data_IF_292717082211
#
_entry.id   IF_292717082211
#
_cell.length_a   1.000
_cell.length_b   1.000
_cell.length_c   1.000
_cell.angle_alpha   90.00
_cell.angle_beta   90.00
_cell.angle_gamma   90.00
#
_symmetry.space_group_name_H-M   'P 1'
#
loop_
_entity.id
_entity.type
_entity.pdbx_description
1 polymer ?
#
# COMPACT_ATOMS: atom_id res chain seq x y z
N UNK A 1 9.46 1.18 9.45
CA UNK A 1 10.01 0.11 8.04
C UNK A 1 9.79 1.06 7.42
N UNK A 2 10.15 0.10 5.45
CA UNK A 2 9.86 1.32 4.54
C UNK A 2 9.03 0.14 3.74
N UNK A 3 8.58 0.60 2.86
CA UNK A 3 7.19 -0.22 2.35
C UNK A 3 6.81 0.15 0.99
N UNK A 4 6.48 -0.15 -0.29
CA UNK A 4 6.80 -0.19 -1.69
C UNK A 4 4.67 -0.07 -1.68
N UNK A 5 4.55 0.73 -2.20
CA UNK A 5 3.06 1.20 -2.73
C UNK A 5 3.03 1.62 -4.38
N UNK A 6 1.93 1.27 -5.11
CA UNK A 6 1.59 2.09 -6.32
C UNK A 6 0.58 1.55 -6.53
N UNK A 7 -0.23 1.85 -8.06
CA UNK A 7 -1.57 1.43 -8.75
C UNK A 7 -1.31 -0.14 -9.44
N UNK A 8 -1.99 -1.05 -9.57
CA UNK A 8 -2.01 -2.36 -10.09
C UNK A 8 -1.71 -1.48 -11.52
N UNK A 9 -1.64 -1.99 -12.90
CA UNK A 9 -1.41 -1.53 -14.09
C UNK A 9 -2.91 -1.28 -14.87
N UNK A 10 -3.53 -2.84 -14.42
CA UNK A 10 -4.87 -3.61 -15.18
C UNK A 10 -6.41 -2.73 -14.27
N UNK A 11 -5.65 -2.69 -13.01
CA UNK A 11 -7.30 -2.25 -12.35
C UNK A 11 -7.71 -1.01 -11.59
N UNK A 12 -6.03 -0.57 -11.78
CA UNK A 12 -6.13 0.66 -11.00
C UNK A 12 -6.22 1.10 -9.46
N UNK A 13 -5.99 -0.30 -9.27
CA UNK A 13 -6.32 -0.46 -7.52
C UNK A 13 -5.22 -0.14 -6.49
N UNK A 14 -5.42 0.61 -5.49
CA UNK A 14 -3.52 0.74 -4.92
C UNK A 14 -3.10 -1.20 -4.36
N UNK A 15 -2.23 -0.84 -4.88
CA UNK A 15 -1.41 -2.55 -4.49
C UNK A 15 -0.22 -2.03 -3.30
N UNK A 16 0.29 -2.94 -2.51
CA UNK A 16 0.94 -2.81 -1.51
C UNK A 16 2.48 -4.40 -1.71
N UNK A 17 3.79 -3.90 -2.02
CA UNK A 17 4.72 -5.13 -2.06
C UNK A 17 4.36 -5.92 -0.81
N UNK A 18 4.16 -7.50 -1.21
CA UNK A 18 4.04 -8.32 -0.04
C UNK A 18 5.54 -9.38 0.30
N UNK A 19 6.54 -9.04 -0.81
CA UNK A 19 8.00 -9.93 -0.77
C UNK A 19 7.86 -10.80 -1.71
N UNK A 20 7.08 -11.22 -2.31
CA UNK A 20 6.88 -12.03 -3.66
C UNK A 20 5.89 -12.03 -4.69
N UNK A 21 5.04 -10.49 -4.39
CA UNK A 21 3.99 -10.47 -5.17
C UNK A 21 3.22 -8.77 -4.59
N UNK A 22 1.99 -8.64 -4.65
CA UNK A 22 1.43 -7.29 -4.88
C UNK A 22 -0.08 -8.09 -3.99
N UNK A 23 -0.29 -7.08 -2.98
CA UNK A 23 -1.49 -7.25 -2.15
C UNK A 23 -2.24 -6.40 -2.34
N UNK A 24 -3.40 -6.29 -2.50
CA UNK A 24 -4.27 -5.09 -2.01
C UNK A 24 -4.89 -4.60 -0.26
N UNK A 25 -3.84 -5.58 0.23
CA UNK A 25 -4.10 -5.15 2.18
C UNK A 25 -2.78 -4.32 2.09
N UNK A 26 -2.85 -3.07 2.58
CA UNK A 26 -1.52 -2.74 3.26
C UNK A 26 -1.31 -3.43 4.48
N UNK A 27 -1.21 -4.04 5.32
CA UNK A 27 -1.17 -5.15 6.70
C UNK A 27 -0.55 -6.33 5.66
N UNK A 28 -0.37 -6.83 4.80
CA UNK A 28 1.03 -7.84 3.87
C UNK A 28 2.02 -7.23 3.86
N UNK A 29 1.96 -5.81 3.55
CA UNK A 29 3.21 -5.10 3.42
C UNK A 29 4.64 -5.68 3.97
N UNK A 30 5.57 -6.13 3.05
CA UNK A 30 6.98 -6.43 3.49
C UNK A 30 7.84 -5.37 3.72
N UNK A 31 8.73 -5.15 4.45
CA UNK A 31 9.91 -4.40 4.79
C UNK A 31 10.50 -4.44 3.49
N UNK A 32 10.67 -3.31 2.71
CA UNK A 32 11.44 -3.47 1.32
C UNK A 32 13.32 -2.47 1.68
N UNK A 33 13.61 -2.33 2.80
CA UNK A 33 14.69 -1.63 3.46
C UNK A 33 15.12 -0.57 2.11
N UNK A 34 16.14 -0.68 1.66
CA UNK A 34 17.28 0.38 0.76
C UNK A 34 17.12 -0.15 -0.13
N UNK A 35 16.49 -0.90 -0.44
CA UNK A 35 16.66 -2.02 -1.92
C UNK A 35 15.08 -1.45 -2.73
N UNK A 36 13.85 -0.74 -2.07
CA UNK A 36 12.67 -0.71 -2.14
C UNK A 36 12.56 -0.14 -3.58
N UNK A 37 13.46 1.50 -4.28
CA UNK A 37 13.57 2.18 -5.06
C UNK A 37 13.84 1.50 -6.37
N UNK A 38 14.98 0.35 -6.35
CA UNK A 38 14.99 -0.50 -7.51
C UNK A 38 14.46 -1.56 -7.72
N UNK A 39 13.23 -2.16 -6.53
CA UNK A 39 12.34 -3.02 -6.65
C UNK A 39 11.18 -2.11 -7.36
N UNK A 40 11.15 -1.09 -6.80
CA UNK A 40 10.34 -0.02 -7.52
C UNK A 40 10.12 -0.23 -9.14
N UNK A 41 11.28 0.02 -9.75
CA UNK A 41 12.14 0.43 -11.10
C UNK A 41 11.64 -0.79 -11.90
N UNK A 42 11.95 -2.28 -11.10
CA UNK A 42 11.61 -3.75 -11.74
C UNK A 42 10.36 -3.86 -11.96
N UNK A 43 9.77 -3.63 -10.94
CA UNK A 43 8.04 -4.01 -11.14
C UNK A 43 7.25 -2.58 -12.35
N UNK A 44 8.11 -1.76 -12.05
CA UNK A 44 6.95 -0.69 -13.29
C UNK A 44 7.88 -1.61 -14.47
N UNK A 45 9.11 -1.67 -14.78
CA UNK A 45 9.76 -1.85 -16.12
C UNK A 45 8.95 -3.36 -16.65
N UNK A 46 8.46 -3.98 -15.20
CA UNK A 46 7.70 -5.54 -15.59
C UNK A 46 6.44 -5.04 -16.21
N UNK A 47 5.37 -3.66 -16.03
CA UNK A 47 4.37 -3.49 -16.30
C UNK A 47 3.37 -4.19 -15.21
N UNK A 48 3.77 -4.26 -14.14
CA UNK A 48 2.81 -4.83 -13.14
C UNK A 48 2.17 -2.99 -12.25
N UNK A 49 3.04 -2.51 -11.70
CA UNK A 49 2.61 -0.99 -11.18
C UNK A 49 2.62 -0.11 -12.16
N UNK A 50 2.05 0.91 -12.16
CA UNK A 50 2.65 2.26 -12.07
C UNK A 50 2.67 2.84 -11.17
N UNK A 51 3.50 4.38 -11.12
CA UNK A 51 4.07 5.10 -9.64
C UNK A 51 4.22 4.84 -8.65
N UNK A 52 5.29 3.72 -8.83
CA UNK A 52 5.93 3.05 -7.61
C UNK A 52 6.11 3.63 -6.70
N UNK A 53 6.48 3.69 -5.69
CA UNK A 53 7.44 4.63 -4.69
C UNK A 53 7.12 3.40 -3.12
N UNK A 54 8.34 4.56 -2.54
CA UNK A 54 8.63 3.96 -1.24
C UNK A 54 8.15 4.75 -0.01
N UNK A 55 7.32 4.13 1.26
CA UNK A 55 6.94 5.36 1.91
C UNK A 55 7.20 4.43 3.21
N UNK A 56 7.83 5.24 4.41
CA UNK A 56 7.74 5.22 5.85
C UNK A 56 6.32 4.43 6.21
N UNK A 57 6.45 3.45 6.82
CA UNK A 57 5.35 3.04 7.58
C UNK A 57 5.69 2.39 9.18
N UNK A 58 5.04 1.93 10.25
CA UNK A 58 5.16 1.47 11.36
C UNK A 58 4.50 -0.14 11.20
N UNK A 59 5.12 -0.74 11.96
CA UNK A 59 4.49 -1.98 12.09
C UNK A 59 3.67 -1.77 13.58
N UNK A 60 2.35 -2.33 13.84
CA UNK A 60 1.51 -2.11 14.89
C UNK A 60 0.69 -3.39 15.30
N UNK A 61 0.46 -3.59 16.43
CA UNK A 61 -0.19 -5.15 16.99
C UNK A 61 -1.80 -5.68 15.80
N UNK A 62 -2.12 -4.44 15.18
CA UNK A 62 -3.10 -4.41 14.18
C UNK A 62 -2.77 -4.56 12.92
N UNK A 63 -1.31 -4.24 12.78
CA UNK A 63 -0.40 -4.74 11.23
C UNK A 63 0.48 -3.86 10.94
N UNK A 64 0.33 -3.25 9.60
CA UNK A 64 1.54 -2.50 9.07
C UNK A 64 0.48 -0.96 8.51
N UNK A 65 0.80 0.01 9.09
CA UNK A 65 0.25 1.54 9.21
C UNK A 65 1.51 2.61 8.55
N UNK A 66 0.89 3.03 7.18
CA UNK A 66 1.92 3.90 6.80
C UNK A 66 1.52 5.43 7.49
N UNK A 67 2.93 5.88 7.53
CA UNK A 67 3.20 7.14 8.73
C UNK A 67 2.50 8.35 8.02
N UNK A 68 2.13 8.27 6.67
CA UNK A 68 1.34 9.82 6.14
C UNK A 68 -0.11 9.52 5.63
N UNK A 69 -0.92 10.33 5.91
CA UNK A 69 -2.12 10.48 5.81
C UNK A 69 -2.84 9.98 4.56
N UNK A 70 -1.97 10.87 3.50
CA UNK A 70 -2.57 10.49 1.97
C UNK A 70 -2.42 8.82 2.02
N UNK A 71 -1.57 8.27 2.62
CA UNK A 71 -0.95 7.00 2.20
C UNK A 71 -2.16 5.90 2.98
N UNK A 72 -2.78 5.83 3.86
CA UNK A 72 -3.54 5.98 4.59
C UNK A 72 -5.08 5.98 3.94
N UNK A 73 -5.18 6.88 3.78
CA UNK A 73 -6.36 7.30 2.77
C UNK A 73 -6.36 6.56 1.65
N UNK A 74 -5.06 6.11 0.56
CA UNK A 74 -4.84 5.36 -0.39
C UNK A 74 -4.94 3.60 0.01
N UNK A 75 -5.00 3.45 0.89
CA UNK A 75 -5.19 1.61 1.72
C UNK A 75 -6.48 1.54 2.01
N UNK A 76 -7.25 2.65 1.94
CA UNK A 76 -8.69 2.58 2.87
C UNK A 76 -9.31 2.47 1.13
N UNK A 77 -9.00 3.74 0.45
CA UNK A 77 -10.02 3.66 -0.80
C UNK A 77 -10.53 5.29 -0.72
N UNK A 78 -11.35 5.52 -1.58
CA UNK A 78 -11.69 6.98 -1.85
C UNK A 78 -12.68 7.70 -1.19
N UNK A 79 -11.95 8.83 -0.15
CA UNK A 79 -13.29 9.45 0.62
C UNK A 79 -14.70 9.89 0.02
N UNK A 80 -14.61 10.26 -0.97
CA UNK A 80 -15.92 10.47 -2.01
C UNK A 80 -17.28 9.71 -2.40
N UNK A 81 -16.44 8.38 -2.59
CA UNK A 81 -16.68 6.96 -3.17
C UNK A 81 -16.64 5.62 -1.81
N UNK A 82 -17.11 5.70 -0.70
CA UNK A 82 -16.83 4.80 0.39
C UNK A 82 -17.51 3.27 0.00
N UNK A 83 -18.26 3.36 -1.13
CA UNK A 83 -18.54 2.28 -1.63
C UNK A 83 -17.74 1.61 -2.27
N UNK A 84 -16.58 1.89 -3.28
CA UNK A 84 -15.48 1.81 -3.35
C UNK A 84 -14.11 1.58 -2.55
N UNK A 85 -14.82 1.11 -1.54
CA UNK A 85 -13.56 1.14 -0.17
C UNK A 85 -13.16 -0.18 -0.06
N UNK A 86 -11.85 -0.58 -0.39
CA UNK A 86 -11.54 -1.71 0.34
C UNK A 86 -11.89 -2.31 1.89
N UNK A 87 -12.36 -3.07 1.62
CA UNK A 87 -12.76 -3.89 3.12
C UNK A 87 -11.45 -3.91 3.85
N UNK A 88 -10.73 -3.62 4.79
CA UNK A 88 -9.62 -3.19 5.04
C UNK A 88 -9.89 -4.61 6.66
N UNK A 89 -9.05 -5.64 6.04
CA UNK A 89 -8.52 -6.46 7.26
C UNK A 89 -8.87 -6.73 8.47
N UNK A 90 -9.06 -5.33 9.27
CA UNK A 90 -9.20 -4.70 10.36
C UNK A 90 -10.44 -3.83 9.90
N UNK A 91 -11.52 -4.21 11.03
CA UNK A 91 -12.63 -3.07 10.55
C UNK A 91 -12.51 -2.03 11.56
N UNK A 92 -11.41 -1.15 12.54
CA UNK A 92 -10.87 -0.56 12.71
C UNK A 92 -10.08 0.97 11.84
N UNK A 93 -10.00 0.16 10.72
CA UNK A 93 -8.61 0.87 10.02
C UNK A 93 -9.51 2.47 9.19
N UNK A 94 -11.07 2.54 9.32
CA UNK A 94 -11.40 3.69 9.41
C UNK A 94 -10.69 4.76 10.36
N UNK A 95 -10.91 3.97 11.73
CA UNK A 95 -10.16 5.39 12.27
C UNK A 95 -8.67 6.00 12.43
N UNK A 96 -8.03 5.30 11.32
CA UNK A 96 -6.61 5.51 11.24
C UNK A 96 -6.36 6.78 10.33
N UNK A 97 -7.68 7.32 9.84
CA UNK A 97 -7.29 8.51 8.86
C UNK A 97 -7.67 9.34 9.31
N UNK A 98 -7.59 10.07 10.10
CA UNK A 98 -7.97 11.26 11.69
C UNK A 98 -7.21 11.20 12.70
#
# INVERSE_FOLDING_TARGET
>A
MKILTGNDLVTGDVIWWAGDGWSRQVGDSADVGEQGDDLARTEEAALRVVGAYVIDATVTDEGVRPAHIKDRIRALGPTVRPDLNLKPNDADAGNWVI
#
